data_IF_618323069488
#
_entry.id   IF_618323069488
#
_cell.length_a   1.000
_cell.length_b   1.000
_cell.length_c   1.000
_cell.angle_alpha   90.00
_cell.angle_beta   90.00
_cell.angle_gamma   90.00
#
_symmetry.space_group_name_H-M   'P 1'
#
loop_
_entity.id
_entity.type
_entity.pdbx_description
1 polymer ?
#
# COMPACT_ATOMS: atom_id res chain seq x y z
N UNK A 1 -20.21 -1.23 6.92
CA UNK A 1 -19.90 -1.54 8.16
C UNK A 1 -21.28 -2.99 8.93
N UNK A 2 -20.59 -4.09 9.19
CA UNK A 2 -20.99 -5.14 9.72
C UNK A 2 -20.82 -5.42 10.80
N UNK A 3 -22.07 -6.28 12.23
CA UNK A 3 -21.75 -6.45 13.45
C UNK A 3 -21.07 -5.05 14.34
N UNK A 4 -21.87 -4.15 13.85
CA UNK A 4 -21.90 -3.20 15.05
C UNK A 4 -22.38 -3.55 16.62
N UNK A 5 -22.40 -3.09 17.55
CA UNK A 5 -22.38 -4.00 18.79
C UNK A 5 -22.93 -2.60 19.65
N UNK A 6 -23.64 -2.13 20.86
CA UNK A 6 -23.82 -1.14 21.70
C UNK A 6 -22.34 -0.42 22.17
N UNK A 7 -21.43 -1.50 22.25
CA UNK A 7 -20.24 -1.71 23.07
C UNK A 7 -19.37 -1.33 21.83
N UNK A 8 -19.72 -0.66 20.74
CA UNK A 8 -18.65 -0.53 19.78
C UNK A 8 -18.10 1.15 19.63
N UNK A 9 -16.64 1.15 19.96
CA UNK A 9 -15.97 2.12 20.20
C UNK A 9 -15.88 2.89 18.56
N UNK A 10 -15.27 4.24 18.37
CA UNK A 10 -14.90 5.14 17.45
C UNK A 10 -13.77 4.51 17.07
N UNK A 11 -12.55 4.22 17.82
CA UNK A 11 -10.99 3.38 17.41
C UNK A 11 -12.09 2.18 17.14
N UNK A 12 -12.76 1.30 17.39
CA UNK A 12 -12.83 -0.03 16.48
C UNK A 12 -13.21 0.35 14.89
N UNK A 13 -14.38 1.59 15.19
CA UNK A 13 -14.90 1.61 13.78
C UNK A 13 -13.67 2.21 12.57
N UNK A 14 -12.51 2.99 13.04
CA UNK A 14 -11.59 3.65 12.62
C UNK A 14 -10.92 2.43 11.81
N UNK A 15 -10.20 1.66 13.01
CA UNK A 15 -9.93 0.43 12.78
C UNK A 15 -10.07 -0.41 11.61
N UNK A 16 -11.53 -0.97 11.47
CA UNK A 16 -12.41 -1.52 10.65
C UNK A 16 -12.33 -0.59 9.04
N UNK A 17 -12.20 0.29 9.46
CA UNK A 17 -12.46 1.33 7.86
C UNK A 17 -10.91 0.72 7.38
N UNK A 18 -9.64 1.32 8.04
CA UNK A 18 -8.23 1.18 7.84
C UNK A 18 -8.19 -0.23 7.26
N UNK A 19 -8.49 -1.61 8.10
CA UNK A 19 -8.33 -2.63 7.80
C UNK A 19 -9.01 -3.20 6.45
N UNK A 20 -10.24 -3.04 5.77
CA UNK A 20 -11.01 -3.31 4.93
C UNK A 20 -10.17 -2.05 3.52
N UNK A 21 -9.29 -1.21 3.87
CA UNK A 21 -8.71 -0.35 2.83
C UNK A 21 -7.72 -1.29 2.58
N UNK A 22 -6.89 -2.29 3.42
CA UNK A 22 -5.77 -2.70 3.38
C UNK A 22 -6.02 -4.37 2.89
N UNK A 23 -7.23 -4.60 3.56
CA UNK A 23 -7.86 -5.49 2.47
C UNK A 23 -8.03 -5.70 0.95
N UNK A 24 -9.03 -4.16 0.59
CA UNK A 24 -8.96 -4.26 -0.68
C UNK A 24 -7.73 -4.09 -1.32
N UNK A 25 -6.50 -3.52 -1.33
CA UNK A 25 -5.57 -3.58 -1.64
C UNK A 25 -4.87 -5.04 -1.63
N UNK A 26 -5.04 -6.38 -0.89
CA UNK A 26 -4.24 -7.57 -0.52
C UNK A 26 -5.36 -7.79 -1.65
N UNK A 27 -6.57 -7.70 -1.56
CA UNK A 27 -7.18 -8.43 -2.92
C UNK A 27 -6.68 -7.99 -4.33
N UNK A 28 -6.09 -6.78 -4.44
CA UNK A 28 -5.49 -6.28 -6.17
C UNK A 28 -4.25 -6.75 -6.01
N UNK A 29 -3.42 -6.86 -5.03
CA UNK A 29 -2.45 -8.11 -4.75
C UNK A 29 -2.43 -9.31 -5.36
N UNK A 30 -3.30 -10.04 -5.04
CA UNK A 30 -3.81 -11.34 -5.08
C UNK A 30 -4.14 -11.24 -6.39
N UNK A 31 -5.22 -10.64 -6.91
CA UNK A 31 -5.59 -10.85 -8.49
C UNK A 31 -4.70 -10.23 -9.34
N UNK A 32 -3.34 -9.69 -9.38
CA UNK A 32 -2.49 -9.44 -10.29
C UNK A 32 -1.67 -11.14 -10.24
N UNK A 33 -1.58 -11.50 -8.69
CA UNK A 33 -0.68 -12.65 -9.01
C UNK A 33 -1.54 -13.62 -9.52
N UNK A 34 -2.86 -14.41 -9.17
CA UNK A 34 -3.43 -14.87 -10.21
C UNK A 34 -3.16 -14.65 -11.81
N UNK A 35 -3.21 -13.52 -12.39
CA UNK A 35 -3.09 -13.25 -13.69
C UNK A 35 -1.71 -13.16 -14.36
N UNK A 36 -0.83 -14.17 -13.40
CA UNK A 36 0.61 -14.02 -13.58
C UNK A 36 1.75 -12.90 -13.52
N UNK A 37 1.72 -11.65 -12.77
CA UNK A 37 1.91 -10.47 -12.52
C UNK A 37 2.31 -10.25 -11.31
N UNK A 38 3.83 -10.85 -11.32
CA UNK A 38 4.57 -10.82 -9.88
C UNK A 38 4.84 -9.87 -9.63
N UNK A 39 4.43 -9.10 -8.16
CA UNK A 39 4.56 -8.57 -7.35
C UNK A 39 5.72 -8.90 -6.69
N UNK A 40 7.19 -7.86 -6.64
CA UNK A 40 8.27 -8.12 -5.70
C UNK A 40 8.07 -6.99 -4.80
N UNK A 41 7.94 -5.85 -4.95
CA UNK A 41 7.95 -4.79 -3.75
C UNK A 41 6.89 -3.64 -3.78
N UNK A 42 6.72 -3.32 -3.06
CA UNK A 42 5.77 -2.18 -2.21
C UNK A 42 6.11 -0.84 -2.04
N UNK A 43 5.81 -0.15 -2.45
CA UNK A 43 5.94 1.54 -2.61
C UNK A 43 5.45 2.23 -2.33
N UNK A 44 5.03 2.59 -0.94
CA UNK A 44 4.53 3.72 -0.26
C UNK A 44 4.94 5.29 -1.17
N UNK A 45 4.06 5.94 -1.88
CA UNK A 45 4.23 7.53 -1.66
C UNK A 45 2.51 8.26 -1.49
N UNK A 46 2.99 9.36 -1.67
CA UNK A 46 1.97 10.71 -0.78
C UNK A 46 1.95 10.38 0.68
N UNK A 47 0.40 11.07 0.67
CA UNK A 47 0.61 12.05 2.12
C UNK A 47 -0.39 11.03 2.92
N UNK A 48 -0.49 9.93 2.71
CA UNK A 48 -1.13 8.78 3.94
C UNK A 48 0.11 8.38 4.35
N UNK A 49 0.71 7.50 3.14
CA UNK A 49 2.34 6.91 3.42
C UNK A 49 2.90 7.89 4.00
N UNK A 50 3.13 8.71 4.02
CA UNK A 50 4.04 10.08 4.95
C UNK A 50 3.28 9.99 6.63
N UNK A 51 2.27 9.81 7.15
CA UNK A 51 1.49 10.41 8.12
C UNK A 51 1.23 9.60 8.97
N UNK A 52 0.55 8.18 8.33
CA UNK A 52 0.45 7.49 9.13
C UNK A 52 0.91 5.78 9.18
N UNK A 53 2.22 5.99 9.81
CA UNK A 53 2.51 4.55 10.11
C UNK A 53 1.82 3.61 10.49
N UNK A 54 0.41 3.78 11.30
CA UNK A 54 -0.33 3.21 11.58
C UNK A 54 -1.13 2.42 10.03
N UNK A 55 -1.35 3.17 9.33
CA UNK A 55 -1.86 2.54 8.12
C UNK A 55 -0.94 1.48 7.40
N UNK A 56 0.40 2.50 7.27
CA UNK A 56 1.52 1.46 6.59
C UNK A 56 1.72 0.01 7.23
N UNK A 57 1.73 0.14 8.69
CA UNK A 57 1.96 -1.29 9.41
C UNK A 57 0.90 -2.26 9.28
N UNK A 58 -0.08 -1.48 8.98
CA UNK A 58 -1.53 -2.82 9.11
C UNK A 58 -1.18 -3.44 7.53
N UNK A 59 -0.82 -2.32 6.28
CA UNK A 59 -0.78 -3.17 5.19
C UNK A 59 0.39 -3.69 4.78
N UNK A 60 1.41 -3.65 5.61
CA UNK A 60 2.46 -4.77 5.89
C UNK A 60 1.68 -6.06 5.98
N UNK A 61 1.24 -6.07 7.53
CA UNK A 61 1.32 -7.06 8.33
C UNK A 61 -0.69 -8.05 7.29
N UNK A 62 -0.95 -7.05 6.64
CA UNK A 62 -2.11 -7.71 5.75
C UNK A 62 -1.75 -8.22 4.31
N UNK A 63 -1.09 -7.29 3.72
CA UNK A 63 -0.10 -7.99 2.70
C UNK A 63 0.75 -9.18 2.94
N UNK A 64 1.39 -8.78 3.80
CA UNK A 64 2.22 -10.06 4.18
C UNK A 64 3.56 -9.95 3.39
N UNK A 65 3.85 -8.68 3.44
CA UNK A 65 5.10 -8.52 2.45
C UNK A 65 5.45 -6.79 2.67
N UNK A 66 6.67 -6.52 2.92
CA UNK A 66 7.55 -5.34 3.18
C UNK A 66 7.30 -4.23 2.34
N UNK A 67 7.02 -3.00 3.09
CA UNK A 67 6.82 -1.71 2.00
C UNK A 67 7.76 -0.90 2.83
N UNK A 68 8.32 -0.33 1.12
CA UNK A 68 9.17 0.99 1.36
C UNK A 68 8.22 2.32 1.30
N UNK A 69 8.43 3.36 2.20
CA UNK A 69 7.85 3.97 2.10
C UNK A 69 9.09 5.44 1.64
N UNK A 70 8.94 5.94 0.42
CA UNK A 70 9.49 6.82 0.18
C UNK A 70 9.80 8.50 0.47
N UNK A 71 10.44 8.72 1.19
CA UNK A 71 10.44 10.40 1.86
C UNK A 71 10.54 11.39 0.94
N UNK A 72 9.44 11.57 -0.03
CA UNK A 72 9.38 12.46 -0.93
C UNK A 72 8.13 13.04 -0.51
N UNK A 73 7.77 14.76 -0.38
CA UNK A 73 6.67 15.21 0.11
C UNK A 73 5.62 15.73 -1.40
N UNK A 74 6.45 15.97 -2.32
CA UNK A 74 6.07 16.11 -3.63
C UNK A 74 5.95 15.07 -4.87
N UNK A 75 5.84 13.78 -4.46
CA UNK A 75 6.28 12.80 -5.52
C UNK A 75 5.37 12.70 -6.91
N UNK A 76 4.54 13.14 -7.03
CA UNK A 76 3.40 13.69 -8.54
C UNK A 76 4.18 14.87 -8.76
N UNK A 77 5.00 15.44 -8.34
CA UNK A 77 5.80 16.45 -8.95
C UNK A 77 7.15 16.15 -9.36
N UNK A 78 7.61 15.03 -8.80
CA UNK A 78 8.89 14.83 -8.56
C UNK A 78 8.94 13.83 -10.08
N UNK A 79 7.95 12.98 -10.21
CA UNK A 79 7.69 12.60 -11.39
C UNK A 79 7.21 13.34 -12.92
N UNK A 80 6.84 14.54 -12.77
CA UNK A 80 6.79 15.51 -13.67
C UNK A 80 8.45 15.95 -13.61
N UNK A 81 9.46 16.24 -13.44
CA UNK A 81 10.31 16.60 -13.22
C UNK A 81 11.13 15.40 -14.02
N UNK A 82 11.24 14.59 -13.53
CA UNK A 82 11.97 13.34 -14.28
C UNK A 82 11.83 13.49 -15.66
N UNK A 83 10.37 13.51 -16.25
CA UNK A 83 9.84 13.25 -17.72
C UNK A 83 9.93 14.96 -18.38
N UNK A 84 10.17 15.83 -17.67
CA UNK A 84 10.58 17.21 -18.18
C UNK A 84 12.44 17.58 -18.36
N UNK A 85 13.03 16.99 -17.55
CA UNK A 85 14.67 16.17 -17.71
C UNK A 85 15.18 15.79 -18.84
N UNK A 86 14.38 14.32 -19.29
CA UNK A 86 14.34 13.77 -20.17
C UNK A 86 14.21 14.21 -21.62
N UNK A 87 13.09 15.33 -21.67
CA UNK A 87 12.26 15.84 -22.64
C UNK A 87 13.67 17.13 -23.26
N UNK A 88 14.03 17.73 -22.08
CA UNK A 88 15.03 18.88 -21.98
C UNK A 88 15.84 17.91 -22.80
N UNK A 89 16.64 16.77 -22.91
CA UNK A 89 17.96 16.21 -23.34
C UNK A 89 19.19 16.48 -21.62
N UNK A 90 17.93 16.28 -21.09
CA UNK A 90 19.34 16.54 -19.47
C UNK A 90 19.36 14.90 -19.12
N UNK A 91 18.78 13.85 -19.48
CA UNK A 91 18.94 12.44 -19.16
C UNK A 91 18.30 11.57 -20.17
N UNK A 92 18.90 10.20 -20.84
CA UNK A 92 19.18 10.15 -21.89
C UNK A 92 17.44 8.86 -22.03
N UNK A 93 17.16 8.52 -20.56
CA UNK A 93 15.72 7.62 -20.19
C UNK A 93 15.42 8.31 -19.33
N UNK A 94 14.23 7.76 -19.07
CA UNK A 94 13.46 7.77 -17.69
C UNK A 94 13.98 6.91 -16.72
N UNK A 95 14.71 6.07 -16.47
CA UNK A 95 15.32 5.52 -15.59
C UNK A 95 16.11 5.38 -15.15
N UNK A 96 16.86 6.68 -16.52
CA UNK A 96 18.20 7.26 -15.50
C UNK A 96 17.94 8.47 -14.74
N UNK A 97 16.86 9.26 -15.22
CA UNK A 97 16.24 10.33 -14.79
C UNK A 97 15.98 9.80 -13.08
N UNK A 98 15.71 8.80 -13.04
CA UNK A 98 14.66 8.42 -12.21
C UNK A 98 16.34 7.93 -10.82
N UNK A 99 17.03 7.29 -11.19
CA UNK A 99 17.95 7.07 -10.74
C UNK A 99 18.88 8.32 -10.10
N UNK A 100 18.92 9.16 -10.56
CA UNK A 100 19.39 10.75 -10.30
C UNK A 100 18.97 10.86 -9.45
N UNK A 101 17.42 11.51 -10.26
CA UNK A 101 16.68 12.69 -8.81
C UNK A 101 15.91 12.05 -8.09
N UNK A 102 15.63 10.50 -8.03
CA UNK A 102 14.79 9.56 -7.24
C UNK A 102 15.72 8.75 -6.00
N UNK A 103 16.52 9.60 -5.49
CA UNK A 103 17.80 8.84 -4.28
C UNK A 103 17.00 9.38 -3.22
N UNK A 104 15.78 9.28 -2.89
CA UNK A 104 14.94 9.67 -0.99
C UNK A 104 15.44 8.35 -0.35
N UNK A 105 15.69 8.63 0.51
CA UNK A 105 15.27 7.91 2.17
C UNK A 105 14.27 7.08 2.12
N UNK A 106 14.14 5.82 2.37
CA UNK A 106 13.12 5.48 2.49
C UNK A 106 12.47 4.45 3.86
N UNK A 107 11.73 5.02 4.73
CA UNK A 107 11.51 4.28 5.90
C UNK A 107 10.52 2.72 5.61
N UNK A 108 11.00 1.32 5.87
CA UNK A 108 10.59 0.22 5.53
C UNK A 108 9.32 -0.40 6.83
N UNK A 109 8.19 -0.73 6.62
CA UNK A 109 7.17 -1.74 7.01
C UNK A 109 7.49 -2.74 6.88
N UNK A 110 7.59 -3.95 7.79
CA UNK A 110 7.80 -5.25 7.71
C UNK A 110 6.75 -5.98 8.18
N UNK A 111 5.54 -6.79 7.57
CA UNK A 111 4.71 -7.77 8.51
C UNK A 111 5.66 -8.34 9.99
N UNK A 112 4.28 -7.98 10.76
CA UNK A 112 4.47 -8.82 11.67
C UNK A 112 3.88 -10.12 11.63
N UNK A 113 4.47 -11.19 11.96
CA UNK A 113 3.99 -12.61 11.71
C UNK A 113 2.67 -13.29 12.58
N UNK A 114 3.25 -12.15 14.17
CA UNK A 114 1.83 -13.03 15.17
C UNK A 114 0.35 -12.48 14.87
N UNK A 115 0.42 -11.51 13.49
CA UNK A 115 -0.65 -11.00 13.19
C UNK A 115 -1.47 -11.21 11.82
N UNK A 116 -0.58 -11.98 11.38
CA UNK A 116 -0.82 -12.42 10.26
C UNK A 116 -2.07 -13.49 10.03
N UNK A 117 -2.45 -14.40 10.45
CA UNK A 117 -3.03 -15.50 10.93
C UNK A 117 -4.88 -15.30 11.18
N UNK A 118 -4.51 -13.92 11.57
CA UNK A 118 -5.75 -13.33 12.45
C UNK A 118 -6.25 -12.40 11.27
N UNK A 119 -5.52 -11.54 10.31
CA UNK A 119 -5.75 -10.66 9.19
C UNK A 119 -6.51 -11.64 8.46
N UNK A 120 -5.95 -13.16 8.26
CA UNK A 120 -5.98 -13.83 7.10
C UNK A 120 -7.88 -14.28 7.25
N UNK A 121 -7.88 -14.61 8.80
CA UNK A 121 -9.41 -15.10 8.99
C UNK A 121 -10.34 -13.70 8.66
N UNK A 122 -9.29 -12.30 8.57
CA UNK A 122 -10.76 -11.33 8.76
C UNK A 122 -11.00 -11.44 7.01
N UNK A 123 -9.43 -11.26 6.59
CA UNK A 123 -9.70 -11.60 4.93
C UNK A 123 -10.48 -12.33 4.16
N UNK A 124 -10.77 -13.42 4.08
CA UNK A 124 -11.57 -14.50 4.06
C UNK A 124 -12.85 -14.19 4.23
N UNK A 125 -13.34 -13.51 5.86
CA UNK A 125 -14.64 -12.66 5.67
C UNK A 125 -14.80 -11.53 4.98
N UNK A 126 -13.92 -10.77 5.14
CA UNK A 126 -14.42 -9.42 3.75
C UNK A 126 -14.84 -9.74 2.23
N UNK A 127 -13.71 -10.68 1.84
CA UNK A 127 -14.07 -11.67 0.52
C UNK A 127 -15.81 -11.92 0.29
N UNK A 128 -16.11 -13.03 1.68
CA UNK A 128 -17.37 -13.46 1.47
C UNK A 128 -19.27 -12.40 1.89
N UNK A 129 -18.46 -11.32 2.43
CA UNK A 129 -19.46 -10.35 2.45
C UNK A 129 -19.59 -9.36 1.08
N UNK A 130 -18.65 -9.83 -0.38
CA UNK A 130 -18.92 -9.19 -1.53
C UNK A 130 -17.60 -7.96 -1.85
N UNK A 131 -16.48 -8.37 -0.49
CA UNK A 131 -15.56 -7.14 -0.95
C UNK A 131 -14.75 -6.86 -2.49
N UNK A 132 -14.54 -7.79 -3.57
CA UNK A 132 -14.85 -8.16 -4.70
C UNK A 132 -15.42 -9.43 -5.17
N UNK A 133 -16.22 -8.69 -6.83
CA UNK A 133 -16.51 -9.67 -7.35
C UNK A 133 -16.02 -11.59 -7.54
N UNK A 134 -16.21 -12.70 -7.20
CA UNK A 134 -15.81 -13.69 -7.42
C UNK A 134 -15.77 -13.77 -9.23
N UNK A 135 -15.05 -13.64 -10.03
CA UNK A 135 -14.89 -13.77 -11.39
C UNK A 135 -14.51 -15.54 -11.58
#
# INVERSE_FOLDING_TARGET
LTGLRLSTTAPEIYYALAEATAFATKAILDHLAANGVAIERLTGIGGISQKSPFVMQLLADVTGREISVIDCKQACAMGSVVYATVIAGCYGSVEEAQRALCNFPARRYTPRDERHPLLMQRYERYKAQGGLPQR
#
